data_IF_930644413082
#
_entry.id   IF_930644413082
#
_cell.length_a   1.000
_cell.length_b   1.000
_cell.length_c   1.000
_cell.angle_alpha   90.00
_cell.angle_beta   90.00
_cell.angle_gamma   90.00
#
_symmetry.space_group_name_H-M   'P 1'
#
loop_
_entity.id
_entity.type
_entity.pdbx_description
1 polymer ?
#
# COMPACT_ATOMS: atom_id res chain seq x y z
N UNK A 1 6.25 3.26 -1.24
CA UNK A 1 4.86 3.49 0.03
C UNK A 1 5.23 5.52 -0.21
N UNK A 2 4.30 5.86 1.29
CA UNK A 2 4.71 6.94 1.61
C UNK A 2 6.27 7.35 2.17
N UNK A 3 6.20 8.72 2.53
CA UNK A 3 7.86 9.31 3.14
C UNK A 3 7.86 9.06 4.87
N UNK A 4 6.73 8.17 4.85
CA UNK A 4 6.71 8.11 6.52
C UNK A 4 8.49 7.37 6.81
N UNK A 5 8.87 8.15 7.95
CA UNK A 5 10.57 7.77 8.64
C UNK A 5 10.45 6.49 8.47
N UNK A 6 9.43 5.65 9.37
CA UNK A 6 10.23 4.05 9.06
C UNK A 6 9.97 3.58 7.96
N UNK A 7 9.26 3.64 6.63
CA UNK A 7 9.78 3.39 5.42
C UNK A 7 11.18 3.92 4.59
N UNK A 8 11.57 4.57 5.09
CA UNK A 8 13.26 5.08 4.87
C UNK A 8 14.58 4.39 5.47
N UNK A 9 13.95 4.13 6.53
CA UNK A 9 14.67 3.63 7.63
C UNK A 9 16.39 2.65 6.98
N UNK A 10 17.23 2.34 7.49
CA UNK A 10 18.18 1.79 7.00
C UNK A 10 17.54 0.11 6.84
N UNK A 11 17.30 -0.41 7.98
CA UNK A 11 17.18 -1.47 7.90
C UNK A 11 15.83 -1.88 6.75
N UNK A 12 14.95 -1.22 6.22
CA UNK A 12 14.19 -1.89 5.49
C UNK A 12 14.80 -1.81 4.15
N UNK A 13 15.62 -1.42 4.05
CA UNK A 13 16.82 -1.17 2.57
C UNK A 13 17.66 -2.01 2.76
N UNK A 14 18.05 -2.67 3.93
CA UNK A 14 19.34 -3.52 4.04
C UNK A 14 18.12 -4.47 4.19
N UNK A 15 16.69 -5.13 3.94
CA UNK A 15 16.68 -6.18 4.75
C UNK A 15 15.34 -6.33 2.44
N UNK A 16 15.24 -5.04 1.92
CA UNK A 16 15.04 -5.06 0.74
C UNK A 16 16.15 -5.94 -0.23
N UNK A 17 17.74 -5.22 0.03
CA UNK A 17 19.02 -5.43 -0.77
C UNK A 17 19.04 -7.35 -0.54
N UNK A 18 18.58 -7.92 0.72
CA UNK A 18 18.55 -9.67 0.61
C UNK A 18 17.84 -10.28 -0.20
N UNK A 19 16.80 -9.38 -0.83
CA UNK A 19 15.26 -10.20 -1.43
C UNK A 19 15.24 -9.84 -2.63
N UNK A 20 16.06 -10.63 -3.48
CA UNK A 20 15.32 -10.25 -5.46
C UNK A 20 14.49 -9.82 -5.83
N UNK A 21 13.42 -10.47 -4.78
CA UNK A 21 11.56 -10.33 -5.32
C UNK A 21 11.27 -9.14 -4.83
N UNK A 22 11.95 -7.94 -3.57
CA UNK A 22 11.25 -7.30 -3.43
C UNK A 22 11.89 -5.60 -4.09
N UNK A 23 10.84 -5.03 -4.84
CA UNK A 23 11.62 -3.59 -5.33
C UNK A 23 10.50 -2.85 -4.65
N UNK A 24 11.53 -1.79 -3.84
CA UNK A 24 10.86 -0.68 -3.01
C UNK A 24 10.94 0.80 -3.95
N UNK A 25 9.66 1.36 -4.35
CA UNK A 25 9.32 2.51 -5.00
C UNK A 25 9.08 3.32 -4.19
N UNK A 26 10.03 4.17 -4.03
CA UNK A 26 9.55 5.30 -3.17
C UNK A 26 8.64 6.70 -4.29
N UNK A 27 7.68 7.20 -3.33
CA UNK A 27 7.02 8.41 -4.37
C UNK A 27 7.26 9.33 -3.79
N UNK A 28 6.83 10.66 -4.70
CA UNK A 28 6.73 12.07 -4.38
C UNK A 28 6.43 12.10 -3.05
N UNK A 29 6.59 12.89 -2.47
CA UNK A 29 6.32 13.62 -1.03
C UNK A 29 4.74 14.08 -1.25
N UNK A 30 3.61 14.21 -0.21
CA UNK A 30 2.50 14.57 -0.38
C UNK A 30 2.01 14.06 -1.89
N UNK A 31 1.89 13.10 -2.47
CA UNK A 31 1.45 12.38 -3.16
C UNK A 31 0.16 11.13 -2.80
N UNK A 32 -0.55 11.65 -2.15
CA UNK A 32 -1.75 10.48 -1.78
C UNK A 32 -2.36 9.55 -2.96
N UNK A 33 -2.76 9.92 -3.84
CA UNK A 33 -3.41 9.67 -5.20
C UNK A 33 -2.28 8.80 -6.35
N UNK A 34 -0.72 8.93 -5.73
CA UNK A 34 -0.17 7.84 -6.20
C UNK A 34 0.16 6.53 -5.27
N UNK A 35 -0.87 6.37 -4.13
CA UNK A 35 -0.69 5.36 -3.46
C UNK A 35 -2.36 4.79 -3.47
N UNK A 36 -1.93 3.57 -3.98
CA UNK A 36 -3.14 2.04 -4.33
C UNK A 36 -3.71 2.43 -2.86
N UNK A 37 -3.39 2.61 -1.51
CA UNK A 37 -3.89 1.78 -0.17
C UNK A 37 -5.06 2.86 -0.29
N UNK A 38 -5.22 4.53 -0.98
CA UNK A 38 -5.69 5.20 -0.39
C UNK A 38 -7.19 4.99 -1.00
N UNK A 39 -6.97 3.99 -2.35
CA UNK A 39 -8.34 3.42 -3.11
C UNK A 39 -9.45 2.43 -1.99
N UNK A 40 -8.03 1.37 -1.75
CA UNK A 40 -8.50 0.58 -0.40
C UNK A 40 -9.05 1.07 1.12
N UNK A 41 -8.66 2.09 1.45
CA UNK A 41 -9.04 2.88 2.53
C UNK A 41 -10.95 3.89 1.66
N UNK A 42 -10.70 3.71 0.55
CA UNK A 42 -12.05 4.22 0.07
C UNK A 42 -12.95 3.77 -0.43
N UNK A 43 -12.38 2.53 -0.71
CA UNK A 43 -13.59 1.17 -0.89
C UNK A 43 -14.25 0.47 0.45
N UNK A 44 -13.22 0.62 1.59
CA UNK A 44 -13.39 -0.17 3.39
C UNK A 44 -14.27 1.21 3.73
N UNK A 45 -14.04 2.60 3.22
CA UNK A 45 -15.16 3.17 4.04
C UNK A 45 -16.66 3.35 3.76
N UNK A 46 -16.61 3.42 2.03
CA UNK A 46 -17.93 3.38 1.82
C UNK A 46 -18.75 1.98 1.85
N UNK A 47 -17.87 0.68 1.91
CA UNK A 47 -18.83 -0.73 2.12
C UNK A 47 -18.66 -0.92 3.34
N UNK A 48 -18.00 -0.34 4.54
CA UNK A 48 -17.93 -0.59 5.48
C UNK A 48 -18.49 0.27 6.62
N UNK A 49 -18.38 1.48 6.62
CA UNK A 49 -18.23 2.28 7.83
C UNK A 49 -19.11 3.46 7.60
N UNK A 50 -19.65 3.45 6.22
CA UNK A 50 -20.59 4.53 6.13
C UNK A 50 -22.01 4.26 6.14
N UNK A 51 -22.74 5.09 6.96
CA UNK A 51 -23.68 5.36 7.77
C UNK A 51 -24.26 3.93 8.58
N UNK A 52 -22.91 3.48 9.29
CA UNK A 52 -23.03 2.30 10.65
C UNK A 52 -22.95 2.58 11.66
N UNK A 53 -23.52 3.06 12.89
CA UNK A 53 -22.53 3.38 14.20
C UNK A 53 -22.75 2.20 14.69
N UNK A 54 -21.47 2.14 14.96
CA UNK A 54 -21.10 0.81 15.63
C UNK A 54 -21.47 0.74 17.81
N UNK A 55 -21.06 -0.54 17.84
CA UNK A 55 -22.13 -0.60 19.50
C UNK A 55 -20.30 -0.21 20.18
N UNK A 56 -19.93 -0.59 20.32
CA UNK A 56 -18.22 -0.78 20.84
C UNK A 56 -16.81 -0.93 19.43
N UNK A 57 -15.88 -0.59 20.47
CA UNK A 57 -14.49 -1.13 19.57
C UNK A 57 -14.24 -2.03 18.88
N UNK A 58 -14.86 -3.07 19.76
CA UNK A 58 -14.56 -4.63 18.77
C UNK A 58 -15.21 -4.78 18.08
N UNK A 59 -16.63 -4.21 17.68
CA UNK A 59 -17.65 -4.46 16.36
C UNK A 59 -16.89 -3.54 15.31
N UNK A 60 -16.36 -2.21 15.70
CA UNK A 60 -15.79 -1.56 14.80
C UNK A 60 -14.46 -2.55 14.15
N UNK A 61 -13.69 -2.99 14.69
CA UNK A 61 -12.51 -3.99 14.66
C UNK A 61 -13.51 -5.09 13.77
N UNK A 62 -13.75 -5.53 14.40
CA UNK A 62 -14.85 -6.75 13.73
C UNK A 62 -15.26 -6.32 12.02
N UNK A 63 -16.03 -5.61 12.08
CA UNK A 63 -16.09 -4.89 10.44
C UNK A 63 -15.32 -4.49 9.91
N UNK A 64 -13.90 -3.88 10.56
CA UNK A 64 -13.14 -3.28 9.18
C UNK A 64 -12.23 -4.75 9.08
N UNK A 65 -12.12 -5.57 10.01
CA UNK A 65 -11.43 -6.64 9.50
C UNK A 65 -11.66 -7.76 7.99
N UNK A 66 -13.38 -7.51 8.90
CA UNK A 66 -14.64 -8.59 7.44
C UNK A 66 -14.21 -8.03 6.32
N UNK A 67 -14.47 -6.71 6.45
CA UNK A 67 -14.24 -5.65 5.17
C UNK A 67 -13.14 -6.02 4.15
N UNK A 68 -11.91 -5.44 4.68
CA UNK A 68 -10.64 -6.45 4.48
C UNK A 68 -10.09 -7.45 3.64
N UNK A 69 -10.91 -8.57 4.65
CA UNK A 69 -11.28 -9.75 3.86
C UNK A 69 -11.87 -9.78 2.84
N UNK A 70 -12.61 -9.10 2.79
CA UNK A 70 -13.75 -9.33 1.19
C UNK A 70 -12.88 -9.05 0.25
N UNK A 71 -12.06 -7.26 0.55
CA UNK A 71 -11.12 -7.16 -0.79
C UNK A 71 -10.19 -7.53 -0.96
N UNK A 72 -9.44 -8.45 0.17
CA UNK A 72 -8.62 -9.46 -0.27
C UNK A 72 -8.94 -10.62 -1.10
N UNK A 73 -9.70 -11.01 -1.19
CA UNK A 73 -10.77 -11.92 -1.68
C UNK A 73 -11.23 -11.72 -2.97
N UNK A 74 -10.98 -10.06 -3.78
CA UNK A 74 -11.32 -9.41 -4.97
C UNK A 74 -10.70 -9.04 -5.41
N UNK A 75 -9.98 -9.81 -6.27
CA UNK A 75 -8.55 -9.38 -6.43
C UNK A 75 -8.54 -7.96 -7.68
N UNK A 76 -10.16 -7.92 -8.55
CA UNK A 76 -10.34 -7.02 -9.61
C UNK A 76 -10.40 -5.53 -8.68
N UNK A 77 -11.06 -5.64 -6.99
CA UNK A 77 -10.73 -4.54 -6.54
C UNK A 77 -9.28 -3.67 -6.60
N UNK A 78 -8.49 -4.61 -5.80
CA UNK A 78 -7.09 -4.14 -5.55
C UNK A 78 -6.85 -4.03 -7.20
N UNK A 79 -6.54 -4.26 -8.05
CA UNK A 79 -6.11 -3.94 -9.29
C UNK A 79 -6.36 -2.92 -9.97
N UNK A 80 -7.75 -2.56 -9.57
CA UNK A 80 -8.64 -1.22 -9.91
C UNK A 80 -8.25 -0.26 -8.78
N UNK A 81 -7.74 -0.63 -7.58
CA UNK A 81 -7.05 0.59 -6.76
C UNK A 81 -5.76 1.13 -6.95
N UNK A 82 -5.07 -0.40 -7.92
CA UNK A 82 -3.58 0.38 -8.48
C UNK A 82 -3.65 1.29 -9.79
N UNK A 83 -4.58 0.65 -10.82
CA UNK A 83 -5.42 1.47 -12.32
C UNK A 83 -5.33 2.88 -11.87
N UNK A 84 -5.75 2.98 -10.79
CA UNK A 84 -6.84 4.39 -10.47
C UNK A 84 -5.59 5.28 -9.96
N UNK A 85 -4.40 4.88 -9.78
CA UNK A 85 -2.84 5.93 -9.62
C UNK A 85 -2.24 6.13 -10.92
N UNK A 86 -2.46 5.15 -12.00
CA UNK A 86 -1.99 5.58 -13.23
C UNK A 86 -0.55 5.06 -13.39
N UNK A 87 -0.10 4.15 -12.14
CA UNK A 87 1.09 3.36 -12.26
C UNK A 87 0.89 1.92 -12.09
N UNK A 88 2.37 1.73 -13.11
CA UNK A 88 2.26 0.43 -13.65
C UNK A 88 3.76 -0.38 -12.38
N UNK A 89 3.32 -1.85 -12.06
CA UNK A 89 4.59 -2.81 -11.40
C UNK A 89 5.95 -2.70 -12.02
N UNK A 90 6.85 -1.94 -11.45
CA UNK A 90 8.00 -2.29 -12.33
C UNK A 90 8.01 -3.70 -12.56
N UNK A 91 8.78 -3.94 -14.38
CA UNK A 91 9.23 -5.32 -14.83
C UNK A 91 9.68 -5.71 -14.28
N UNK A 92 9.98 -7.04 -14.22
CA UNK A 92 11.31 -7.92 -13.39
C UNK A 92 12.83 -7.31 -14.41
N UNK A 93 12.94 -7.06 -15.33
CA UNK A 93 14.22 -6.48 -15.98
C UNK A 93 14.77 -5.14 -15.38
N UNK A 94 13.80 -4.68 -14.34
CA UNK A 94 14.24 -2.83 -14.13
C UNK A 94 15.42 -3.77 -13.12
N UNK A 95 16.79 -4.37 -13.07
CA UNK A 95 17.81 -4.09 -12.26
C UNK A 95 17.81 -2.80 -11.12
N UNK A 96 17.65 -2.84 -9.70
CA UNK A 96 17.97 -2.14 -8.91
C UNK A 96 18.58 -1.11 -9.01
N UNK A 97 18.88 0.24 -9.41
CA UNK A 97 19.72 1.11 -9.46
C UNK A 97 20.17 1.31 -8.45
N UNK A 98 21.39 0.27 -7.82
CA UNK A 98 22.06 0.84 -6.53
C UNK A 98 22.95 1.71 -6.84
N UNK A 99 22.51 3.46 -6.71
CA UNK A 99 23.28 4.19 -7.70
C UNK A 99 24.09 4.57 -5.83
N UNK A 100 24.98 4.04 -6.04
CA UNK A 100 26.58 3.22 -4.72
C UNK A 100 26.81 5.21 -5.05
N UNK A 101 26.63 5.94 -4.14
CA UNK A 101 27.17 7.54 -4.45
C UNK A 101 28.57 6.89 -3.26
N UNK A 102 29.70 6.94 -3.53
CA UNK A 102 30.67 6.96 -2.66
C UNK A 102 30.95 8.60 -2.17
N UNK A 103 30.76 8.44 -0.98
CA UNK A 103 31.48 9.11 0.04
C UNK A 103 31.33 9.07 1.45
#
# INVERSE_FOLDING_TARGET
WDNLNVHRSADIRDYAAEHDWLTIVQLPSYSPGLNPVEGIWSLLRRAVTANIVFADRDHLVRAVRSGLRRIQHTPDLIDGCLDGTGLSPPSADTSPTTHRKGQ
#
